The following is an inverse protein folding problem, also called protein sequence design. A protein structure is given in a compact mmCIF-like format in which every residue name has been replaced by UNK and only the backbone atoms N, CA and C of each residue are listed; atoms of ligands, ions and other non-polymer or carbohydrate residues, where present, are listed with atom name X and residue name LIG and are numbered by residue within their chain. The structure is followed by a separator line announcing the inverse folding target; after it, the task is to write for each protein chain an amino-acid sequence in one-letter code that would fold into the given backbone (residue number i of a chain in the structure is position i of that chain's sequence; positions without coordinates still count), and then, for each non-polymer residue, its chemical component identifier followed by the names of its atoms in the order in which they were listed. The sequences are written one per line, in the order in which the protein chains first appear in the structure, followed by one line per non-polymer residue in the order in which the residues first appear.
data_IF_334667208074
#
_entry.id   IF_334667208074
#
_cell.length_a   1.000
_cell.length_b   1.000
_cell.length_c   1.000
_cell.angle_alpha   90.00
_cell.angle_beta   90.00
_cell.angle_gamma   90.00
#
_symmetry.space_group_name_H-M   'P 1'
#
loop_
_entity.id
_entity.type
_entity.pdbx_description
1 polymer ?
#
# COMPACT_ATOMS: atom_id res chain seq x y z
N UNK A 1 -21.14 -13.03 5.35
CA UNK A 1 -20.73 -12.54 6.81
C UNK A 1 -19.94 -11.05 6.27
N UNK A 2 -20.50 -10.07 7.10
CA UNK A 2 -19.32 -8.66 6.92
C UNK A 2 -17.97 -9.32 6.84
N UNK A 3 -17.10 -8.13 6.41
CA UNK A 3 -15.75 -8.49 6.56
C UNK A 3 -15.30 -7.77 7.37
N UNK A 4 -15.59 -6.86 8.00
CA UNK A 4 -15.51 -5.74 9.16
C UNK A 4 -16.77 -5.92 9.90
N UNK A 5 -17.19 -5.61 11.29
CA UNK A 5 -17.85 -5.71 12.02
C UNK A 5 -17.42 -3.67 12.48
N UNK A 6 -18.88 -3.01 12.19
CA UNK A 6 -18.94 -1.16 12.83
C UNK A 6 -17.82 -1.56 13.97
N UNK A 7 -18.15 -2.67 14.93
CA UNK A 7 -17.95 -2.03 16.48
C UNK A 7 -15.97 -1.89 16.48
N UNK A 8 -15.71 -3.01 15.81
CA UNK A 8 -13.89 -3.12 15.48
C UNK A 8 -13.52 -1.90 14.53
N UNK A 9 -14.38 -1.52 13.50
CA UNK A 9 -14.19 0.00 13.01
C UNK A 9 -14.12 1.12 13.86
N UNK A 10 -14.88 1.40 15.11
CA UNK A 10 -15.29 2.37 15.85
C UNK A 10 -14.33 2.06 16.87
N UNK A 11 -13.71 0.89 17.89
CA UNK A 11 -12.58 0.83 18.62
C UNK A 11 -11.08 1.45 17.93
N UNK A 12 -10.47 1.33 16.57
CA UNK A 12 -9.44 1.20 15.92
C UNK A 12 -9.50 2.59 15.45
N UNK A 13 -10.75 3.42 15.70
CA UNK A 13 -10.61 4.98 15.57
C UNK A 13 -11.03 4.89 14.27
N UNK A 14 -11.48 4.37 13.12
CA UNK A 14 -11.42 4.66 11.64
C UNK A 14 -12.60 6.04 11.23
N UNK A 15 -13.50 6.29 12.33
CA UNK A 15 -14.39 7.23 11.85
C UNK A 15 -13.69 8.47 12.76
N UNK A 16 -12.64 8.60 12.72
CA UNK A 16 -12.20 9.99 12.69
C UNK A 16 -11.40 10.49 11.33
N UNK A 17 -11.99 12.14 10.92
CA UNK A 17 -10.92 12.55 10.05
C UNK A 17 -10.43 13.72 10.27
N UNK A 18 -9.95 14.65 9.63
CA UNK A 18 -9.14 15.47 9.39
C UNK A 18 -10.10 17.15 10.11
N UNK A 19 -8.91 17.81 10.58
CA UNK A 19 -9.95 19.38 10.51
C UNK A 19 -10.86 19.78 9.45
N UNK A 20 -12.01 20.63 9.80
CA UNK A 20 -12.56 21.00 8.74
C UNK A 20 -11.77 22.18 7.88
N UNK A 21 -10.96 22.51 8.48
CA UNK A 21 -10.29 23.58 7.45
C UNK A 21 -9.52 23.06 6.40
N UNK A 22 -9.41 21.71 6.20
CA UNK A 22 -8.07 20.50 5.36
C UNK A 22 -9.25 19.65 4.67
N UNK A 23 -10.44 20.18 4.91
CA UNK A 23 -11.43 19.03 4.31
C UNK A 23 -11.38 19.17 2.67
N UNK A 24 -11.88 18.16 1.63
CA UNK A 24 -12.09 18.04 0.39
C UNK A 24 -13.78 17.96 0.39
N UNK A 25 -14.22 19.15 -0.18
CA UNK A 25 -16.05 19.11 -0.47
C UNK A 25 -15.93 17.88 -1.13
N UNK A 26 -15.68 17.29 -2.00
CA UNK A 26 -15.62 15.89 -2.67
C UNK A 26 -16.22 14.54 -1.93
N UNK A 27 -15.55 14.44 -0.37
CA UNK A 27 -15.30 13.96 0.78
C UNK A 27 -16.90 13.94 1.72
N UNK A 28 -17.67 15.02 1.19
CA UNK A 28 -18.77 15.40 1.77
C UNK A 28 -19.84 14.54 1.77
N UNK A 29 -20.02 13.35 1.11
CA UNK A 29 -21.06 12.11 0.62
C UNK A 29 -20.73 11.21 2.16
N UNK A 30 -18.94 11.37 2.15
CA UNK A 30 -18.62 10.21 3.16
C UNK A 30 -18.29 10.80 4.81
N UNK A 31 -18.68 12.11 4.66
CA UNK A 31 -18.86 12.51 5.96
C UNK A 31 -20.26 12.28 6.66
N UNK A 32 -20.14 11.80 7.54
CA UNK A 32 -21.50 11.77 8.91
C UNK A 32 -21.87 13.23 9.81
N UNK A 33 -21.05 13.95 10.04
CA UNK A 33 -21.25 14.69 10.86
C UNK A 33 -19.74 15.80 11.36
N UNK A 34 -19.77 17.18 11.58
CA UNK A 34 -18.65 17.63 12.31
C UNK A 34 -18.86 17.37 13.88
N UNK A 35 -17.61 16.94 14.81
CA UNK A 35 -17.64 17.51 16.03
C UNK A 35 -16.35 17.59 16.86
N UNK A 36 -16.12 19.28 17.85
CA UNK A 36 -14.86 19.81 17.80
C UNK A 36 -14.08 20.16 16.73
N UNK A 37 -14.18 20.51 15.54
CA UNK A 37 -14.03 20.57 14.78
C UNK A 37 -13.28 19.53 13.82
N UNK A 38 -13.30 18.77 13.87
CA UNK A 38 -12.86 17.46 13.39
C UNK A 38 -14.43 16.90 12.53
N UNK A 39 -13.75 16.34 11.48
CA UNK A 39 -15.32 15.52 10.70
C UNK A 39 -15.02 14.02 10.87
N UNK A 40 -16.37 13.62 11.66
CA UNK A 40 -16.37 12.15 11.32
C UNK A 40 -17.18 11.47 10.25
N UNK A 41 -15.93 10.56 10.07
CA UNK A 41 -16.59 9.54 8.40
C UNK A 41 -17.50 8.59 8.76
N UNK A 42 -18.48 8.67 8.09
CA UNK A 42 -19.46 7.54 8.00
C UNK A 42 -19.10 5.94 7.84
N UNK A 43 -19.51 5.41 8.95
CA UNK A 43 -18.82 3.64 9.34
C UNK A 43 -19.67 3.08 7.99
N UNK A 44 -21.15 3.16 8.14
CA UNK A 44 -21.93 2.36 7.25
C UNK A 44 -21.42 2.81 5.82
N UNK A 45 -21.15 3.81 5.28
CA UNK A 45 -20.12 4.01 3.81
C UNK A 45 -19.52 2.84 3.79
N UNK A 46 -18.62 3.28 5.15
CA UNK A 46 -17.07 2.28 5.17
C UNK A 46 -17.36 1.52 5.46
N UNK A 47 -18.30 0.45 5.48
CA UNK A 47 -18.37 -0.97 5.92
C UNK A 47 -18.89 -1.39 4.29
N UNK A 48 -19.58 -1.05 3.58
CA UNK A 48 -20.28 -1.07 2.23
C UNK A 48 -19.15 -0.81 1.36
N UNK A 49 -18.61 0.06 1.23
CA UNK A 49 -17.17 0.45 0.67
C UNK A 49 -15.99 -0.79 0.83
N UNK A 50 -15.71 -1.15 1.79
CA UNK A 50 -14.46 -1.75 2.22
C UNK A 50 -15.04 -3.60 1.69
N UNK A 51 -16.54 -3.76 1.63
CA UNK A 51 -17.25 -5.07 1.35
C UNK A 51 -16.73 -5.04 -0.35
N UNK A 52 -16.99 -3.76 -1.12
CA UNK A 52 -16.96 -3.28 -2.37
C UNK A 52 -15.37 -3.36 -2.94
N UNK A 53 -14.35 -2.84 -2.24
CA UNK A 53 -13.01 -3.17 -2.16
C UNK A 53 -12.58 -4.71 -2.05
N UNK A 54 -12.75 -5.27 -1.17
CA UNK A 54 -12.65 -6.71 -0.72
C UNK A 54 -13.11 -7.56 -1.27
N UNK A 55 -14.16 -7.43 -2.08
CA UNK A 55 -14.81 -8.53 -3.55
C UNK A 55 -13.87 -8.43 -4.80
N UNK A 56 -12.94 -6.76 -5.27
CA UNK A 56 -12.70 -6.35 -5.98
C UNK A 56 -11.09 -7.35 -6.01
N UNK A 57 -10.39 -6.91 -4.60
CA UNK A 57 -9.18 -7.69 -4.46
C UNK A 57 -8.89 -9.07 -4.50
N UNK A 58 -10.36 -9.81 -3.98
CA UNK A 58 -9.84 -11.28 -4.47
C UNK A 58 -10.38 -11.59 -5.87
N UNK A 59 -11.37 -11.02 -6.97
CA UNK A 59 -10.75 -11.47 -7.69
C UNK A 59 -9.43 -10.88 -8.63
N UNK A 60 -8.84 -9.93 -8.39
CA UNK A 60 -7.51 -9.48 -8.56
C UNK A 60 -6.82 -11.00 -8.24
N UNK A 61 -6.60 -11.55 -7.17
CA UNK A 61 -5.95 -12.01 -6.74
C UNK A 61 -6.88 -13.35 -7.09
N UNK A 62 -7.79 -13.78 -7.41
CA UNK A 62 -8.00 -14.76 -8.35
C UNK A 62 -7.88 -14.84 -9.89
N UNK A 63 -7.33 -14.10 -10.08
CA UNK A 63 -6.32 -13.69 -11.58
C UNK A 63 -5.37 -14.14 -11.58
N UNK A 64 -4.66 -14.69 -10.22
CA UNK A 64 -3.12 -14.83 -10.20
C UNK A 64 -2.57 -13.50 -10.51
N UNK A 65 -2.75 -12.14 -10.25
CA UNK A 65 -2.13 -11.18 -10.43
C UNK A 65 -1.69 -10.88 -9.14
N UNK A 66 -0.98 -10.23 -9.46
CA UNK A 66 -0.03 -9.49 -7.99
C UNK A 66 -0.28 -7.70 -7.44
N UNK A 67 -0.39 -7.62 -6.23
CA UNK A 67 -1.01 -6.50 -5.54
C UNK A 67 0.36 -5.58 -5.09
N UNK A 68 0.04 -4.27 -5.24
CA UNK A 68 1.30 -3.47 -4.47
C UNK A 68 0.84 -2.92 -3.57
N UNK A 69 1.55 -2.87 -2.37
CA UNK A 69 0.57 -2.12 -1.17
C UNK A 69 1.81 -0.90 -1.00
N UNK A 70 1.34 0.42 -0.94
CA UNK A 70 1.89 1.67 -0.86
C UNK A 70 1.56 2.53 0.52
N UNK A 71 2.71 2.73 1.59
CA UNK A 71 2.36 3.67 2.51
C UNK A 71 3.72 4.00 2.70
N UNK A 72 3.93 5.36 2.70
CA UNK A 72 4.98 6.28 3.39
C UNK A 72 4.80 6.72 4.43
N UNK A 73 3.96 6.90 4.69
CA UNK A 73 2.98 7.54 6.16
C UNK A 73 3.84 6.96 6.79
N UNK A 74 4.08 7.72 8.40
CA UNK A 74 5.21 6.65 9.42
C UNK A 74 4.12 5.77 9.83
N UNK A 75 3.13 5.72 10.41
CA UNK A 75 1.69 5.01 10.63
C UNK A 75 1.29 4.14 9.93
N UNK A 76 1.74 3.98 8.77
CA UNK A 76 1.17 3.32 7.55
C UNK A 76 2.30 1.81 7.61
N UNK A 77 3.60 2.55 7.36
CA UNK A 77 4.76 1.66 6.66
C UNK A 77 5.14 0.35 7.82
N UNK A 78 4.69 -0.01 8.65
CA UNK A 78 4.76 -1.07 9.53
C UNK A 78 3.87 -1.88 8.85
N UNK A 79 2.38 -1.63 9.28
CA UNK A 79 1.40 -2.36 8.71
C UNK A 79 1.35 -2.69 7.47
N UNK A 80 2.06 -2.05 6.91
CA UNK A 80 1.85 -2.20 5.02
C UNK A 80 3.39 -3.29 4.98
N UNK A 81 4.09 -3.11 5.58
CA UNK A 81 5.34 -4.03 5.14
C UNK A 81 4.70 -5.75 6.29
N UNK A 82 4.52 -5.71 7.35
CA UNK A 82 3.96 -7.02 7.79
C UNK A 82 2.61 -7.64 7.02
N UNK A 83 1.64 -6.85 6.73
CA UNK A 83 0.98 -7.60 5.85
C UNK A 83 0.79 -8.11 4.67
N UNK A 84 2.17 -6.86 4.10
CA UNK A 84 2.22 -7.38 2.14
C UNK A 84 3.35 -8.23 2.50
N UNK A 85 4.08 -8.96 3.42
CA UNK A 85 4.98 -10.15 3.23
C UNK A 85 4.07 -11.32 3.91
N UNK A 86 2.83 -10.82 5.17
CA UNK A 86 1.88 -12.29 5.08
C UNK A 86 1.28 -12.74 4.30
N UNK A 87 0.80 -12.03 3.07
CA UNK A 87 0.04 -12.11 2.00
C UNK A 87 1.53 -12.82 0.55
N UNK A 88 2.48 -12.45 0.65
CA UNK A 88 3.26 -13.32 -0.29
C UNK A 88 3.42 -11.78 -1.56
N UNK A 89 3.01 -10.35 -0.88
CA UNK A 89 3.01 -9.51 -2.25
C UNK A 89 3.56 -8.61 -1.95
N UNK A 90 3.95 -7.86 -2.62
CA UNK A 90 4.65 -6.30 -2.84
C UNK A 90 4.51 -5.17 -1.87
N UNK A 91 5.56 -4.47 -1.35
CA UNK A 91 4.97 -3.45 -0.93
C UNK A 91 5.74 -2.33 -1.02
N UNK A 92 5.90 -0.83 -0.92
CA UNK A 92 6.49 0.49 -0.79
C UNK A 92 6.00 1.37 0.59
N UNK A 93 7.04 1.20 2.01
CA UNK A 93 6.93 1.65 2.70
C UNK A 93 7.77 2.90 3.46
N UNK A 94 9.23 2.55 2.01
CA UNK A 94 9.27 3.96 2.60
C UNK A 94 9.59 5.59 1.69
N UNK A 95 9.67 5.07 0.57
CA UNK A 95 9.31 6.42 -0.32
C UNK A 95 9.25 6.12 -1.86
N UNK A 96 7.84 6.62 -2.55
CA UNK A 96 8.07 6.45 -4.09
C UNK A 96 9.07 6.92 -4.79
N UNK A 97 9.63 6.30 -5.77
CA UNK A 97 10.50 7.09 -6.59
C UNK A 97 9.67 6.88 -7.66
N UNK A 98 9.82 8.14 -8.42
CA UNK A 98 9.30 8.59 -10.04
C UNK A 98 9.61 7.45 -10.70
N UNK A 99 8.70 7.13 -11.50
CA UNK A 99 8.82 5.96 -12.31
C UNK A 99 9.00 4.91 -12.01
N UNK A 100 8.20 4.44 -10.94
CA UNK A 100 8.49 2.92 -9.98
C UNK A 100 7.54 2.29 -11.28
N UNK A 101 6.22 2.75 -11.98
CA UNK A 101 5.61 2.19 -12.49
C UNK A 101 5.73 2.39 -13.80
N UNK A 102 5.77 3.63 -14.06
CA UNK A 102 5.97 3.83 -15.35
C UNK A 102 7.12 3.90 -16.23
N UNK A 103 8.55 3.57 -15.42
CA UNK A 103 9.93 3.34 -16.01
C UNK A 103 10.23 2.54 -15.34
N UNK A 104 9.34 1.16 -15.08
CA UNK A 104 10.22 -0.22 -14.57
C UNK A 104 11.08 -0.78 -15.42
N UNK A 105 11.10 -0.24 -16.38
CA UNK A 105 12.67 -0.77 -16.93
C UNK A 105 14.21 0.15 -16.45
N UNK A 106 13.96 0.74 -15.79
CA UNK A 106 15.13 1.85 -15.18
C UNK A 106 14.79 0.97 -13.74
N UNK A 107 13.94 0.93 -13.21
CA UNK A 107 13.72 0.31 -11.72
C UNK A 107 14.18 -0.95 -11.78
N UNK A 108 14.02 -1.98 -13.13
CA UNK A 108 14.31 -3.45 -12.74
C UNK A 108 15.93 -3.40 -12.73
N UNK A 109 16.54 -2.39 -13.18
CA UNK A 109 18.54 -2.56 -13.67
C UNK A 109 18.98 -2.22 -12.31
N UNK A 110 18.16 -1.20 -11.64
CA UNK A 110 18.67 -0.64 -9.53
C UNK A 110 18.04 -1.98 -8.85
N UNK A 111 17.30 -3.37 -9.49
CA UNK A 111 16.57 -4.13 -8.58
C UNK A 111 17.94 -5.26 -8.88
N UNK A 112 18.25 -5.31 -10.05
CA UNK A 112 19.04 -6.18 -10.46
C UNK A 112 20.70 -5.56 -9.92
N UNK A 113 21.23 -4.01 -9.87
CA UNK A 113 22.37 -3.95 -9.69
C UNK A 113 22.17 -3.87 -7.46
N UNK A 114 20.87 -4.40 -6.87
CA UNK A 114 21.08 -4.74 -5.85
C UNK A 114 21.33 -6.67 -5.27
N UNK A 115 20.38 -6.85 -6.75
CA UNK A 115 20.78 -8.40 -6.67
C UNK A 115 22.03 -9.13 -6.82
N UNK A 116 23.13 -7.94 -7.45
CA UNK A 116 24.57 -7.90 -7.83
C UNK A 116 25.23 -7.88 -6.25
N UNK A 117 24.82 -6.78 -5.59
CA UNK A 117 25.52 -6.34 -4.43
C UNK A 117 25.36 -7.78 -2.81
N UNK A 118 24.27 -7.86 -3.29
CA UNK A 118 23.89 -9.01 -2.34
C UNK A 118 24.80 -10.21 -2.89
N UNK A 119 24.28 -10.62 -4.00
CA UNK A 119 25.61 -12.32 -4.44
C UNK A 119 27.13 -11.38 -4.37
N UNK A 120 27.53 -9.82 -4.42
CA UNK A 120 28.97 -9.81 -4.26
C UNK A 120 29.30 -10.01 -2.65
N UNK A 121 28.56 -9.45 -1.62
CA UNK A 121 28.59 -9.80 -0.18
C UNK A 121 28.91 -11.15 0.00
N UNK A 122 27.53 -12.16 -0.09
CA UNK A 122 27.27 -13.43 -0.12
C UNK A 122 29.03 -14.72 -0.94
N UNK A 123 29.38 -13.76 -1.63
CA UNK A 123 30.85 -14.36 -2.14
C UNK A 123 32.11 -14.31 -1.70
N UNK A 124 31.80 -13.29 -0.88
CA UNK A 124 32.69 -12.80 0.43
C UNK A 124 34.20 -12.05 -0.34
N UNK A 125 33.24 -11.15 -1.32
CA UNK A 125 33.89 -10.38 -2.04
C UNK A 125 34.63 -9.02 -1.66
N UNK A 126 33.52 -8.59 -0.65
CA UNK A 126 34.20 -7.58 0.41
C UNK A 126 35.16 -7.59 1.25
N UNK A 127 35.47 -8.94 1.50
CA UNK A 127 36.80 -9.36 2.45
C UNK A 127 38.11 -8.75 1.50
N UNK A 128 37.87 -8.86 0.27
CA UNK A 128 39.29 -8.64 -0.85
C UNK A 128 39.13 -7.25 -0.82
N UNK A 129 38.19 -6.53 -0.70
CA UNK A 129 38.27 -5.21 -1.38
C UNK A 129 38.67 -3.98 -0.04
N UNK A 130 39.05 -2.78 -0.88
CA UNK A 130 39.65 -1.84 0.14
C UNK A 130 38.17 -1.68 1.28
N UNK A 131 38.50 -1.20 2.78
CA UNK A 131 37.62 -0.92 3.32
C UNK A 131 36.60 0.18 2.76
N UNK A 132 37.35 1.10 2.74
CA UNK A 132 36.95 2.34 1.94
C UNK A 132 35.86 1.89 1.18
N UNK A 133 35.72 0.88 0.05
CA UNK A 133 35.13 0.48 -1.66
C UNK A 133 33.82 0.43 -0.51
N UNK A 134 34.44 -0.83 0.28
CA UNK A 134 33.39 -2.11 1.19
C UNK A 134 32.02 -0.94 1.68
N UNK A 135 32.53 0.27 2.60
CA UNK A 135 31.59 1.59 3.10
C UNK A 135 30.91 1.71 1.77
N UNK A 136 31.60 2.05 0.48
CA UNK A 136 30.35 2.58 0.03
C UNK A 136 29.50 1.44 -0.84
N UNK A 137 29.88 0.16 -1.24
CA UNK A 137 29.15 -0.66 -1.62
C UNK A 137 28.16 -1.13 -0.79
N UNK A 138 28.18 -1.25 0.76
CA UNK A 138 27.07 -1.34 1.51
C UNK A 138 25.91 -0.31 2.16
N UNK A 139 26.52 1.00 1.95
CA UNK A 139 25.74 2.03 1.72
C UNK A 139 24.92 2.46 0.70
N UNK A 140 25.57 1.75 -0.70
CA UNK A 140 24.61 1.49 -1.97
C UNK A 140 23.34 0.54 -1.67
N UNK A 141 23.72 -0.68 -1.23
CA UNK A 141 23.34 -1.64 -0.88
C UNK A 141 22.04 -1.39 0.15
N UNK A 142 22.40 -0.54 1.26
CA UNK A 142 21.27 0.08 2.52
C UNK A 142 20.62 0.64 1.72
N UNK A 143 20.78 1.33 1.04
CA UNK A 143 20.11 2.55 0.12
C UNK A 143 18.85 1.96 -0.81
N UNK A 144 19.28 0.97 -1.36
CA UNK A 144 18.62 0.08 -2.47
C UNK A 144 17.96 -0.36 -1.69
N UNK A 145 18.13 -1.65 -0.72
CA UNK A 145 17.15 -2.40 -0.05
C UNK A 145 16.08 -1.62 0.65
N UNK A 146 16.24 -0.39 1.36
CA UNK A 146 15.34 0.12 2.21
C UNK A 146 14.16 0.65 0.99
N UNK A 147 14.47 1.08 -0.15
CA UNK A 147 13.84 1.95 -1.37
C UNK A 147 13.06 0.67 -2.24
N UNK A 148 13.95 -0.52 -2.63
CA UNK A 148 13.41 -1.29 -3.32
C UNK A 148 13.29 -2.61 -2.87
N UNK A 149 13.63 -3.31 -1.86
CA UNK A 149 13.45 -3.95 -1.05
C UNK A 149 11.79 -5.14 -1.22
N UNK A 150 11.06 -4.31 -0.75
CA UNK A 150 9.45 -4.88 -0.97
C UNK A 150 9.01 -4.91 -2.98
N UNK A 151 9.72 -4.60 -3.56
CA UNK A 151 9.53 -5.10 -5.09
C UNK A 151 10.81 -6.24 -5.93
N UNK A 152 11.58 -6.36 -4.83
CA UNK A 152 12.67 -6.81 -5.44
C UNK A 152 12.31 -8.38 -6.12
N UNK A 153 11.13 -9.12 -5.73
CA UNK A 153 10.94 -10.15 -6.29
C UNK A 153 9.57 -9.82 -7.27
N UNK A 154 9.80 -8.58 -7.64
CA UNK A 154 8.40 -8.20 -8.59
C UNK A 154 9.30 -8.58 -9.88
N UNK A 155 8.63 -9.40 -10.83
CA UNK A 155 8.94 -9.80 -12.15
C UNK A 155 8.04 -8.76 -13.33
N UNK A 156 7.04 -8.44 -12.93
CA UNK A 156 5.99 -7.77 -13.71
C UNK A 156 5.07 -6.89 -13.15
N UNK A 157 4.58 -5.66 -13.87
CA UNK A 157 3.45 -4.73 -13.29
C UNK A 157 2.64 -5.38 -12.61
N UNK A 158 2.45 -4.90 -11.46
CA UNK A 158 1.24 -5.29 -10.37
C UNK A 158 -0.26 -5.27 -11.00
N UNK A 159 -1.13 -5.96 -10.56
CA UNK A 159 -2.63 -5.77 -11.63
C UNK A 159 -3.39 -5.32 -10.31
N UNK A 160 -2.99 -4.58 -9.36
CA UNK A 160 -3.42 -3.75 -8.37
C UNK A 160 -2.82 -3.22 -7.55
N UNK A 161 -3.19 -1.57 -6.94
CA UNK A 161 -2.30 -0.57 -6.31
C UNK A 161 -3.19 -0.36 -5.50
N UNK A 162 -2.63 -0.93 -3.62
CA UNK A 162 -3.11 -0.68 -2.68
C UNK A 162 -2.34 0.72 -2.28
N UNK A 163 -3.04 1.86 -1.73
CA UNK A 163 -2.28 2.91 -1.33
C UNK A 163 -3.08 3.45 0.61
N UNK A 164 -2.47 3.91 0.97
CA UNK A 164 -2.79 4.86 1.77
C UNK A 164 -2.48 6.03 2.07
N UNK A 165 -3.19 6.98 2.07
CA UNK A 165 -3.35 8.21 1.58
C UNK A 165 -2.48 9.10 0.37
N UNK A 166 -3.72 8.86 -0.70
CA UNK A 166 -3.60 8.79 -2.13
C UNK A 166 -3.21 10.33 -2.21
N UNK A 167 -3.04 11.24 -1.32
CA UNK A 167 -2.91 12.76 -1.49
C UNK A 167 -1.18 12.57 -0.94
N UNK A 168 -0.92 12.09 0.02
CA UNK A 168 0.72 11.81 0.15
C UNK A 168 1.55 11.26 -0.90
N UNK A 169 0.86 9.75 -1.45
CA UNK A 169 0.83 8.61 -2.31
C UNK A 169 0.45 9.41 -4.20
N UNK A 170 0.01 10.55 -4.12
CA UNK A 170 -0.30 11.10 -5.23
C UNK A 170 0.31 10.39 -6.76
N UNK A 171 2.07 10.68 -6.58
CA UNK A 171 2.69 9.84 -7.70
C UNK A 171 2.35 8.70 -7.84
N UNK A 172 2.26 8.00 -7.02
CA UNK A 172 2.00 6.41 -7.12
C UNK A 172 0.52 6.00 -8.14
N UNK A 173 -0.50 6.68 -7.26
CA UNK A 173 -1.64 6.93 -7.79
C UNK A 173 -1.99 7.52 -9.19
N UNK A 174 -0.76 8.90 -9.66
CA UNK A 174 -0.52 9.12 -11.13
C UNK A 174 -0.21 7.81 -12.36
N UNK A 175 1.03 7.41 -11.54
CA UNK A 175 1.25 6.55 -12.23
C UNK A 175 0.55 5.02 -12.42
N UNK A 176 -0.13 4.81 -11.55
CA UNK A 176 -1.45 3.80 -11.77
C UNK A 176 -2.35 3.86 -12.83
N UNK A 177 -2.62 5.51 -12.89
CA UNK A 177 -3.87 5.94 -13.50
C UNK A 177 -3.37 5.87 -14.72
N UNK A 178 -2.39 6.33 -15.50
CA UNK A 178 -1.58 6.19 -16.66
C UNK A 178 -1.40 5.22 -17.78
N UNK A 179 -1.12 3.88 -16.28
CA UNK A 179 -0.77 2.28 -16.85
C UNK A 179 -2.50 1.77 -16.91
N UNK A 180 -3.81 2.14 -16.76
CA UNK A 180 -4.62 1.55 -16.25
C UNK A 180 -5.14 0.44 -15.22
N UNK A 181 -3.94 0.42 -14.04
CA UNK A 181 -3.67 -0.22 -13.08
C UNK A 181 -4.59 0.53 -12.31
N UNK A 182 -5.79 -0.18 -11.62
CA UNK A 182 -6.81 0.13 -10.50
C UNK A 182 -6.45 0.19 -9.24
N UNK A 183 -7.10 1.50 -8.83
CA UNK A 183 -6.12 1.77 -7.43
C UNK A 183 -7.48 1.37 -6.49
N UNK A 184 -7.02 0.70 -4.97
CA UNK A 184 -7.67 0.89 -4.01
C UNK A 184 -7.02 1.57 -2.75
N UNK A 185 -7.66 2.53 -2.20
CA UNK A 185 -7.23 3.47 -1.56
C UNK A 185 -7.85 3.60 0.25
N UNK A 186 -6.82 3.93 1.24
CA UNK A 186 -7.67 4.65 2.15
C UNK A 186 -7.72 5.93 1.88
N UNK A 187 -8.78 6.39 1.93
CA UNK A 187 -9.07 8.17 1.79
C UNK A 187 -9.87 8.56 3.19
N UNK A 188 -8.91 9.89 3.73
CA UNK A 188 -9.90 10.68 4.47
C UNK A 188 -10.14 11.86 4.03
N UNK A 189 -10.32 12.38 4.90
CA UNK A 189 -11.64 13.77 4.61
C UNK A 189 -10.89 14.72 3.70
N UNK A 190 -9.82 15.00 3.82
CA UNK A 190 -8.56 15.86 3.09
C UNK A 190 -8.54 15.23 1.39
N UNK A 191 -8.23 14.27 1.25
CA UNK A 191 -8.49 13.39 0.14
C UNK A 191 -9.25 13.73 -1.03
N UNK A 192 -8.97 13.21 -2.60
CA UNK A 192 -10.00 13.35 -3.79
C UNK A 192 -10.26 12.22 -3.51
N UNK A 193 -11.79 11.39 -3.47
CA UNK A 193 -12.47 10.56 -4.02
C UNK A 193 -11.91 9.85 -5.43
N UNK A 194 -11.71 10.95 -6.39
CA UNK A 194 -12.06 10.53 -7.61
C UNK A 194 -10.87 9.97 -8.03
N UNK A 195 -10.09 9.99 -7.41
CA UNK A 195 -8.40 9.53 -7.69
C UNK A 195 -8.21 8.34 -7.62
N UNK A 196 -9.38 7.90 -6.74
CA UNK A 196 -8.92 5.88 -6.41
C UNK A 196 -10.33 5.47 -7.07
N UNK A 197 -10.25 4.17 -7.63
CA UNK A 197 -11.48 3.23 -8.20
C UNK A 197 -12.23 2.38 -7.27
N UNK A 198 -11.54 2.05 -6.13
CA UNK A 198 -12.29 1.87 -5.10
C UNK A 198 -11.94 2.52 -3.63
N UNK A 199 -12.61 3.23 -3.38
CA UNK A 199 -12.59 4.34 -2.44
C UNK A 199 -13.11 3.09 -1.15
N UNK A 200 -12.20 3.69 0.05
CA UNK A 200 -12.06 3.22 1.50
C UNK A 200 -12.76 4.27 2.55
N UNK A 201 -13.35 4.97 2.86
CA UNK A 201 -13.30 6.08 3.59
C UNK A 201 -12.85 5.72 5.09
N UNK A 202 -11.98 6.38 5.42
CA UNK A 202 -10.74 5.75 6.92
C UNK A 202 -10.02 6.65 7.19
N UNK A 203 -9.63 6.59 8.07
CA UNK A 203 -8.76 7.35 8.82
C UNK A 203 -7.50 7.42 8.66
N UNK A 204 -6.75 7.82 7.88
CA UNK A 204 -5.65 7.47 7.73
C UNK A 204 -4.28 7.83 8.69
N UNK A 205 -4.30 8.20 9.67
CA UNK A 205 -3.34 8.35 10.83
C UNK A 205 -3.20 8.31 12.24
N UNK A 206 -4.27 7.04 11.83
CA UNK A 206 -4.59 6.13 13.37
C UNK A 206 -4.05 4.65 12.88
N UNK A 207 -2.33 4.46 13.55
CA UNK A 207 -1.72 3.13 13.14
C UNK A 207 -2.91 1.91 13.25
N UNK A 208 -4.21 1.77 14.58
CA UNK A 208 -4.53 0.96 14.71
C UNK A 208 -6.20 0.69 13.17
N UNK A 209 -6.36 1.46 12.81
CA UNK A 209 -7.52 2.23 11.71
C UNK A 209 -6.62 1.66 10.39
N UNK A 210 -5.82 2.32 10.18
CA UNK A 210 -4.53 1.42 8.80
C UNK A 210 -4.47 0.05 8.68
N UNK A 211 -4.07 -0.67 10.43
CA UNK A 211 -3.60 -1.83 10.16
C UNK A 211 -4.70 -2.84 10.22
N UNK A 212 -5.76 -2.41 10.53
CA UNK A 212 -7.22 -2.98 10.38
C UNK A 212 -7.96 -3.26 9.16
N UNK A 213 -7.79 -2.15 8.23
CA UNK A 213 -8.25 -2.10 6.99
C UNK A 213 -7.20 -2.63 5.94
N UNK A 214 -6.07 -2.60 6.43
CA UNK A 214 -4.90 -3.05 5.60
C UNK A 214 -4.29 -4.52 5.65
N UNK A 215 -4.54 -5.42 6.89
CA UNK A 215 -4.87 -6.70 7.55
C UNK A 215 -5.76 -7.21 6.39
N UNK A 216 -7.55 -6.56 6.73
CA UNK A 216 -8.48 -7.11 5.85
C UNK A 216 -8.20 -7.25 3.95
N UNK A 217 -7.36 -6.53 3.33
CA UNK A 217 -7.21 -6.63 1.96
C UNK A 217 -6.16 -7.36 2.30
N UNK A 218 -5.49 -7.60 2.78
CA UNK A 218 -4.26 -8.64 3.01
C UNK A 218 -4.56 -9.99 2.93
N UNK A 219 -5.60 -10.08 3.94
CA UNK A 219 -6.72 -11.46 4.28
C UNK A 219 -7.36 -11.52 2.93
N UNK A 220 -8.03 -10.37 2.02
CA UNK A 220 -8.54 -10.64 0.79
C UNK A 220 -7.99 -11.79 -0.45
N UNK A 221 -6.93 -11.01 -0.83
CA UNK A 221 -5.74 -11.77 -1.15
C UNK A 221 -5.17 -13.23 -0.80
N UNK A 222 -5.30 -13.23 0.60
CA UNK A 222 -4.95 -14.82 0.75
C UNK A 222 -6.24 -15.60 0.34
N UNK A 223 -7.20 -15.36 0.43
CA UNK A 223 -8.74 -16.34 0.38
C UNK A 223 -8.73 -15.81 -0.92
N UNK A 224 -8.47 -15.27 -2.41
CA UNK A 224 -8.87 -15.45 -3.29
C UNK A 224 -7.59 -16.36 -3.95
N UNK A 225 -6.41 -16.31 -3.25
CA UNK A 225 -5.22 -17.35 -3.79
C UNK A 225 -5.81 -18.57 -3.47
N UNK A 226 -6.71 -19.05 -2.37
CA UNK A 226 -6.82 -20.05 -1.50
C UNK A 226 -7.90 -20.67 -2.38
N UNK A 227 -8.81 -20.09 -2.63
CA UNK A 227 -9.91 -20.35 -3.94
C UNK A 227 -9.37 -21.45 -4.90
N UNK A 228 -8.31 -20.63 -5.32
CA UNK A 228 -7.96 -21.48 -6.52
C UNK A 228 -7.36 -22.93 -6.16
N UNK A 229 -6.68 -22.80 -5.48
CA UNK A 229 -5.93 -23.91 -4.78
C UNK A 229 -6.80 -25.37 -3.84
N UNK A 230 -8.15 -24.70 -3.89
CA UNK A 230 -9.20 -25.66 -3.67
C UNK A 230 -9.98 -27.17 -4.71
N UNK A 231 -9.64 -25.78 -5.89
CA UNK A 231 -10.49 -26.38 -7.32
C UNK A 231 -9.55 -27.14 -8.40
N UNK A 232 -8.23 -27.08 -8.10
CA UNK A 232 -6.67 -28.34 -8.74
C UNK A 232 -6.94 -29.21 -7.90
#
# INVERSE_FOLDING_TARGET
MSVISMKQLLEAGVHFGHQTRRWNPKMAEYIFTERNGIYIIDLQKTVKKVEEAYAFVKEVAASNKTMLFVGTKKQAQESIEQEAKRCGMYFVNQRWLGGMLTNYKTIRRRIERLNELVKMEENGLFDVLPKKEVIKLKAEQEKLEKFLGGIKEMNDLPGALFVVDPRKERIAVQEAQKLGIPVVGIVDTNCDPDEVDYVIPANDDAIRAVKLITAKIADAMIEGRQGEQMEE
#
